data_IF_931014617502
#
_entry.id   IF_931014617502
#
_cell.length_a   1.000
_cell.length_b   1.000
_cell.length_c   1.000
_cell.angle_alpha   90.00
_cell.angle_beta   90.00
_cell.angle_gamma   90.00
#
_symmetry.space_group_name_H-M   'P 1'
#
loop_
_entity.id
_entity.type
_entity.pdbx_description
1 polymer ?
#
# COMPACT_ATOMS: atom_id res chain seq x y z
N UNK A 1 -17.27 6.05 -39.53
CA UNK A 1 -17.61 5.35 -38.21
C UNK A 1 -16.58 4.74 -37.36
N UNK A 2 -16.07 5.13 -36.42
CA UNK A 2 -14.67 4.49 -36.18
C UNK A 2 -14.67 2.93 -35.58
N UNK A 3 -14.76 2.13 -36.10
CA UNK A 3 -14.66 0.66 -35.02
C UNK A 3 -13.86 0.78 -34.67
N UNK A 4 -13.78 0.63 -33.23
CA UNK A 4 -13.33 0.22 -31.84
C UNK A 4 -12.56 -1.42 -32.06
N UNK A 5 -11.56 -1.50 -33.12
CA UNK A 5 -10.56 -2.61 -33.02
C UNK A 5 -9.77 -4.04 -32.23
N UNK A 6 -10.25 -3.18 -30.67
CA UNK A 6 -9.81 -3.56 -29.54
C UNK A 6 -10.78 -4.57 -28.94
N UNK A 7 -11.74 -4.86 -29.67
CA UNK A 7 -12.48 -5.79 -29.00
C UNK A 7 -13.26 -6.94 -29.79
N UNK A 8 -12.27 -7.16 -30.82
CA UNK A 8 -12.99 -7.88 -32.03
C UNK A 8 -11.56 -8.99 -32.13
N UNK A 9 -11.95 -10.32 -32.33
CA UNK A 9 -10.78 -11.43 -32.23
C UNK A 9 -11.13 -11.27 -34.06
N UNK A 10 -9.58 -11.69 -34.14
CA UNK A 10 -9.35 -12.47 -35.80
C UNK A 10 -10.49 -12.44 -36.96
N UNK A 11 -11.58 -12.97 -36.68
CA UNK A 11 -12.79 -13.42 -37.02
C UNK A 11 -13.81 -12.15 -37.05
N UNK A 12 -13.37 -10.86 -36.46
CA UNK A 12 -14.89 -9.87 -36.46
C UNK A 12 -15.76 -9.94 -35.28
N UNK A 13 -15.59 -10.96 -34.35
CA UNK A 13 -16.34 -11.60 -33.14
C UNK A 13 -16.01 -10.63 -31.93
N UNK A 14 -17.46 -10.27 -31.65
CA UNK A 14 -17.13 -9.45 -30.18
C UNK A 14 -17.33 -10.35 -29.31
N UNK A 15 -16.07 -10.66 -28.70
CA UNK A 15 -15.52 -11.36 -27.63
C UNK A 15 -15.99 -10.88 -26.29
N UNK A 16 -17.32 -10.50 -25.75
CA UNK A 16 -18.08 -9.96 -24.40
C UNK A 16 -16.80 -10.85 -23.13
N UNK A 17 -16.43 -10.13 -22.39
CA UNK A 17 -15.88 -11.06 -21.61
C UNK A 17 -16.31 -11.45 -20.63
N UNK A 18 -16.14 -12.72 -20.38
CA UNK A 18 -16.87 -13.27 -19.30
C UNK A 18 -16.49 -12.45 -17.83
N UNK A 19 -17.33 -11.76 -17.46
CA UNK A 19 -17.43 -11.53 -15.92
C UNK A 19 -17.46 -12.45 -14.76
N UNK A 20 -15.82 -12.45 -14.18
CA UNK A 20 -16.08 -13.34 -12.66
C UNK A 20 -16.73 -12.86 -11.79
N UNK A 21 -17.91 -13.61 -11.05
CA UNK A 21 -18.51 -13.07 -10.06
C UNK A 21 -16.98 -13.39 -8.80
N UNK A 22 -16.78 -12.21 -8.28
CA UNK A 22 -15.88 -12.58 -7.08
C UNK A 22 -16.95 -12.77 -5.65
N UNK A 23 -16.46 -13.87 -4.77
CA UNK A 23 -16.88 -13.91 -3.96
C UNK A 23 -16.30 -13.74 -2.37
N UNK A 24 -16.48 -13.90 -1.09
CA UNK A 24 -16.04 -13.85 -0.07
C UNK A 24 -15.03 -14.26 -0.09
N UNK A 25 -14.78 -15.43 0.06
CA UNK A 25 -13.62 -17.08 0.11
C UNK A 25 -12.56 -15.97 -0.75
N UNK A 26 -12.77 -15.96 -2.13
CA UNK A 26 -11.66 -15.32 -3.29
C UNK A 26 -10.85 -13.95 -2.99
N UNK A 27 -11.38 -13.86 -1.90
CA UNK A 27 -10.42 -11.80 -0.96
C UNK A 27 -9.60 -12.62 0.31
N UNK A 28 -10.52 -13.63 0.76
CA UNK A 28 -9.99 -14.25 1.85
C UNK A 28 -8.42 -14.80 1.21
N UNK A 29 -8.64 -15.58 -0.04
CA UNK A 29 -7.52 -16.15 -0.69
C UNK A 29 -6.11 -15.36 -1.04
N UNK A 30 -7.02 -14.54 -1.92
CA UNK A 30 -5.78 -12.87 -2.00
C UNK A 30 -5.37 -12.70 -1.28
N UNK A 31 -5.59 -12.25 0.23
CA UNK A 31 -5.04 -11.78 1.19
C UNK A 31 -3.76 -12.58 1.79
N UNK A 32 -4.05 -13.90 1.47
CA UNK A 32 -3.29 -15.03 1.79
C UNK A 32 -2.65 -15.19 1.40
N UNK A 33 -2.76 -15.22 -0.19
CA UNK A 33 -1.21 -15.18 -0.86
C UNK A 33 -0.41 -13.90 -1.00
N UNK A 34 -1.14 -12.79 -0.89
CA UNK A 34 -0.15 -11.34 -0.36
C UNK A 34 0.59 -11.47 0.76
N UNK A 35 -0.15 -12.04 1.68
CA UNK A 35 0.57 -12.71 2.75
C UNK A 35 1.80 -13.53 2.75
N UNK A 36 1.27 -14.83 1.74
CA UNK A 36 2.41 -14.97 1.90
C UNK A 36 4.09 -14.52 1.12
N UNK A 37 3.50 -14.32 -0.33
CA UNK A 37 4.57 -13.25 -0.96
C UNK A 37 5.21 -12.32 -0.54
N UNK A 38 4.69 -11.41 0.88
CA UNK A 38 5.20 -10.96 1.66
C UNK A 38 6.42 -11.12 2.94
N UNK A 39 5.86 -12.28 3.64
CA UNK A 39 6.90 -13.58 3.79
C UNK A 39 8.04 -13.93 3.44
N UNK A 40 7.86 -14.14 1.88
CA UNK A 40 8.88 -14.52 1.22
C UNK A 40 9.82 -13.72 1.53
N UNK A 41 10.03 -12.13 1.08
CA UNK A 41 10.95 -11.15 1.19
C UNK A 41 10.27 -10.28 2.62
N UNK A 42 10.82 -10.08 3.87
CA UNK A 42 10.07 -9.75 4.46
C UNK A 42 11.47 -8.29 4.84
N UNK A 43 11.90 -8.45 4.07
CA UNK A 43 13.47 -7.39 4.37
C UNK A 43 13.54 -5.78 4.61
N UNK A 44 12.57 -5.43 3.93
CA UNK A 44 12.47 -3.50 3.72
C UNK A 44 11.12 -3.25 4.63
N UNK A 45 9.71 -4.17 4.17
CA UNK A 45 8.83 -3.67 4.59
C UNK A 45 8.65 -3.42 6.23
N UNK A 46 9.11 -4.16 6.60
CA UNK A 46 9.05 -4.69 8.37
C UNK A 46 9.79 -3.42 9.02
N UNK A 47 10.91 -2.87 7.85
CA UNK A 47 11.73 -1.83 8.65
C UNK A 47 10.34 -0.85 8.68
N UNK A 48 10.20 -0.31 7.55
CA UNK A 48 8.98 1.27 7.63
C UNK A 48 8.17 0.89 8.64
N UNK A 49 7.28 -0.34 8.72
CA UNK A 49 6.39 -0.63 9.94
C UNK A 49 6.42 -0.46 10.98
N UNK A 50 7.96 -0.66 11.53
CA UNK A 50 8.97 -0.47 13.02
C UNK A 50 8.92 0.78 13.15
N UNK A 51 9.55 1.79 11.94
CA UNK A 51 10.27 2.99 12.57
C UNK A 51 9.08 3.91 12.88
N UNK A 52 7.91 3.75 12.42
CA UNK A 52 6.64 4.75 12.32
C UNK A 52 5.93 4.79 13.74
N UNK A 53 6.12 3.92 14.58
CA UNK A 53 5.37 3.76 15.71
C UNK A 53 6.60 4.25 16.53
N UNK A 54 7.59 3.01 16.29
CA UNK A 54 8.85 3.80 17.23
C UNK A 54 9.36 4.89 16.81
N UNK A 55 9.66 5.75 15.80
CA UNK A 55 9.61 7.49 15.86
C UNK A 55 8.46 8.27 16.28
N UNK A 56 7.06 7.29 16.70
CA UNK A 56 5.95 8.14 17.21
C UNK A 56 5.74 7.87 18.76
N UNK A 57 5.95 7.30 18.70
CA UNK A 57 6.41 7.14 20.56
C UNK A 57 7.46 7.78 21.10
N UNK A 58 8.80 8.21 19.89
CA UNK A 58 9.84 8.73 20.87
C UNK A 58 9.19 10.27 20.93
N UNK A 59 8.71 10.69 19.86
CA UNK A 59 8.03 12.14 20.11
C UNK A 59 7.44 12.47 20.95
N UNK A 60 6.09 11.13 21.09
CA UNK A 60 5.05 11.51 22.48
C UNK A 60 5.90 11.68 23.33
N UNK A 61 6.60 10.84 24.24
CA UNK A 61 7.63 10.78 25.04
C UNK A 61 8.71 12.21 25.37
N UNK A 62 9.18 12.63 24.52
CA UNK A 62 9.81 13.42 24.79
C UNK A 62 9.20 15.02 24.68
N UNK A 63 8.02 15.27 24.18
CA UNK A 63 7.45 16.42 23.99
C UNK A 63 5.85 16.36 25.24
N UNK A 64 5.99 15.63 26.16
CA UNK A 64 5.32 15.42 27.53
C UNK A 64 6.28 15.63 28.41
N UNK A 65 7.78 15.52 28.29
CA UNK A 65 8.59 15.72 29.29
C UNK A 65 9.02 17.41 29.48
N UNK A 66 8.42 17.78 28.19
CA UNK A 66 9.30 19.52 28.19
C UNK A 66 7.97 20.82 28.17
N UNK A 67 7.18 20.49 29.28
CA UNK A 67 5.92 21.13 29.10
C UNK A 67 5.13 21.79 27.16
N UNK A 68 5.94 20.91 26.41
CA UNK A 68 6.05 21.15 25.10
C UNK A 68 4.33 20.78 24.79
N UNK A 69 3.18 20.05 24.92
CA UNK A 69 2.36 18.92 24.56
C UNK A 69 1.65 20.00 23.41
N UNK A 70 1.65 20.86 23.20
CA UNK A 70 1.63 22.04 22.04
C UNK A 70 1.63 21.06 20.64
N UNK A 71 2.94 21.55 21.03
CA UNK A 71 3.94 20.77 19.88
C UNK A 71 3.72 19.19 19.66
N UNK A 72 2.84 18.24 20.17
CA UNK A 72 2.43 17.09 20.22
C UNK A 72 1.43 17.19 18.66
N UNK A 73 0.63 18.02 18.20
CA UNK A 73 -0.36 17.70 17.08
C UNK A 73 0.62 17.97 15.47
N UNK A 74 1.32 19.37 15.61
CA UNK A 74 2.13 19.97 14.24
C UNK A 74 3.41 18.72 14.26
N UNK A 75 4.02 18.22 15.27
CA UNK A 75 4.94 17.22 15.29
C UNK A 75 4.48 15.77 14.62
N UNK A 76 3.10 15.32 14.98
CA UNK A 76 2.26 14.20 14.59
C UNK A 76 1.58 14.59 12.99
N UNK A 77 1.40 15.81 13.10
CA UNK A 77 0.80 15.83 11.51
C UNK A 77 2.42 15.85 10.02
N UNK A 78 3.08 16.66 10.74
CA UNK A 78 4.67 16.85 10.01
C UNK A 78 5.00 15.19 9.71
N UNK A 79 5.15 14.38 10.84
CA UNK A 79 5.59 13.13 10.85
C UNK A 79 4.79 12.30 9.78
N UNK A 80 3.06 12.68 9.91
CA UNK A 80 2.38 11.93 8.92
C UNK A 80 2.50 12.01 7.06
N UNK A 81 3.01 13.48 7.48
CA UNK A 81 3.53 13.60 5.71
C UNK A 81 4.78 12.92 5.13
N UNK A 82 5.78 12.22 5.86
CA UNK A 82 7.12 11.11 5.78
C UNK A 82 6.10 10.25 5.02
N UNK A 83 5.22 9.41 5.73
CA UNK A 83 4.51 7.79 5.01
C UNK A 83 4.61 8.03 3.84
N UNK A 84 3.66 8.95 3.46
CA UNK A 84 3.44 9.01 1.65
C UNK A 84 4.88 8.47 0.72
N UNK A 85 5.81 9.43 1.27
CA UNK A 85 7.43 9.45 0.73
C UNK A 85 8.14 8.18 0.67
N UNK A 86 7.92 7.57 1.94
CA UNK A 86 8.15 6.38 2.39
C UNK A 86 7.67 5.00 1.35
N UNK A 87 6.41 5.27 1.48
CA UNK A 87 5.29 4.76 0.39
C UNK A 87 6.04 4.56 -0.93
N UNK A 88 6.41 5.62 -1.46
CA UNK A 88 7.30 5.76 -2.68
C UNK A 88 8.47 4.36 -2.99
N UNK A 89 9.40 4.26 -2.00
CA UNK A 89 10.36 2.93 -1.64
C UNK A 89 9.78 2.10 -1.90
N UNK A 90 8.69 1.41 -1.52
CA UNK A 90 7.79 0.52 -1.13
C UNK A 90 7.03 -0.18 -2.82
N UNK A 91 6.58 1.49 -3.33
CA UNK A 91 5.91 0.94 -4.43
C UNK A 91 6.65 0.50 -5.70
N UNK A 92 8.36 1.41 -5.35
CA UNK A 92 9.54 1.00 -6.62
C UNK A 92 10.28 -0.06 -6.04
N UNK A 93 9.92 -1.09 -5.13
CA UNK A 93 10.17 -2.59 -4.63
C UNK A 93 9.48 -3.45 -5.49
N UNK A 94 8.10 -2.77 -5.34
CA UNK A 94 7.02 -3.87 -5.87
C UNK A 94 6.94 -3.60 -7.83
N UNK A 95 7.72 -2.54 -8.19
CA UNK A 95 7.54 -2.39 -9.63
C UNK A 95 8.65 -3.50 -10.13
N UNK A 96 10.09 -3.38 -9.18
CA UNK A 96 10.63 -4.02 -10.09
C UNK A 96 10.79 -5.66 -9.91
N UNK A 97 9.63 -6.04 -9.70
CA UNK A 97 9.18 -7.54 -9.78
C UNK A 97 7.90 -7.62 -10.05
#
# INVERSE_FOLDING_TARGET
MAGFHVMADAHGMHVQPAVRRISTPDLWDALRLGAEDFWAKPSHYVFLCLIYPVVGLILTRWTSGSNAIQLVYPLMSGFALVGPFAAIGLYEISRRR
#
